data_IF_971780807119
#
_entry.id   IF_971780807119
#
_cell.length_a   1.000
_cell.length_b   1.000
_cell.length_c   1.000
_cell.angle_alpha   90.00
_cell.angle_beta   90.00
_cell.angle_gamma   90.00
#
_symmetry.space_group_name_H-M   'P 1'
#
loop_
_entity.id
_entity.type
_entity.pdbx_description
1 polymer ?
#
# COMPACT_ATOMS: atom_id res chain seq x y z
N UNK A 1 0.10 -0.69 49.58
CA UNK A 1 0.96 -1.28 50.37
C UNK A 1 0.75 -2.54 50.85
N UNK A 2 1.28 -3.37 51.35
CA UNK A 2 1.19 -4.91 51.52
C UNK A 2 1.27 -4.54 53.12
N UNK A 3 0.38 -5.61 53.25
CA UNK A 3 -0.60 -5.88 54.87
C UNK A 3 0.29 -7.38 55.56
N UNK A 4 0.06 -8.63 54.73
CA UNK A 4 0.60 -9.85 54.81
C UNK A 4 0.38 -10.87 53.71
N UNK A 5 1.68 -11.43 54.31
CA UNK A 5 1.66 -12.75 53.18
C UNK A 5 1.70 -14.50 54.28
N UNK A 6 0.82 -15.39 53.60
CA UNK A 6 0.66 -16.14 53.74
C UNK A 6 1.05 -17.49 52.45
N UNK A 7 2.01 -17.77 53.05
CA UNK A 7 2.42 -18.98 52.01
C UNK A 7 1.69 -20.24 52.63
N UNK A 8 2.05 -21.84 51.79
CA UNK A 8 1.69 -22.39 52.41
C UNK A 8 2.27 -23.70 51.11
N UNK A 9 3.16 -24.75 51.36
CA UNK A 9 3.75 -25.35 50.61
C UNK A 9 4.49 -25.09 49.34
N UNK A 10 5.27 -23.88 49.35
CA UNK A 10 5.82 -23.51 48.07
C UNK A 10 8.02 -24.02 48.67
N UNK A 11 8.34 -24.35 48.02
CA UNK A 11 9.87 -24.43 48.16
C UNK A 11 9.97 -25.35 49.30
N UNK A 12 11.09 -24.98 49.92
CA UNK A 12 11.23 -25.47 51.71
C UNK A 12 10.53 -24.94 52.61
N UNK A 13 9.32 -24.25 52.39
CA UNK A 13 8.55 -23.80 53.13
C UNK A 13 7.24 -24.43 53.35
N UNK A 14 6.87 -25.02 54.44
CA UNK A 14 5.74 -25.94 54.63
C UNK A 14 4.39 -24.26 55.28
N UNK A 15 5.11 -23.89 56.03
CA UNK A 15 3.99 -22.75 55.79
C UNK A 15 4.56 -21.39 56.47
N UNK A 16 4.26 -20.18 56.04
CA UNK A 16 5.08 -18.92 56.06
C UNK A 16 3.45 -18.07 56.41
N UNK A 17 3.61 -17.37 57.44
CA UNK A 17 2.52 -16.21 57.97
C UNK A 17 3.51 -14.93 58.25
N UNK A 18 2.97 -13.83 57.82
CA UNK A 18 3.67 -12.45 58.09
C UNK A 18 3.08 -11.38 57.95
N UNK A 19 3.11 -10.54 59.02
CA UNK A 19 2.38 -9.29 58.73
C UNK A 19 3.64 -7.88 58.73
N UNK A 20 3.11 -7.03 57.82
CA UNK A 20 4.12 -5.93 57.74
C UNK A 20 3.57 -4.84 57.77
N UNK A 21 4.48 -3.93 58.52
CA UNK A 21 4.31 -2.85 59.20
C UNK A 21 4.88 -2.00 57.85
N UNK A 22 4.38 -0.26 57.96
CA UNK A 22 4.08 0.34 57.13
C UNK A 22 5.66 0.91 56.80
N UNK A 23 6.58 1.54 55.93
CA UNK A 23 7.66 1.94 55.44
C UNK A 23 8.58 1.13 55.13
N UNK A 24 9.44 1.03 56.00
CA UNK A 24 10.40 0.56 55.97
C UNK A 24 10.04 -1.16 56.93
N UNK A 25 10.56 -2.37 56.05
CA UNK A 25 10.73 -3.28 56.76
C UNK A 25 12.09 -4.30 56.34
N UNK A 26 13.18 -4.12 57.10
CA UNK A 26 14.19 -4.89 57.15
C UNK A 26 13.68 -6.70 57.32
N UNK A 27 14.08 -7.42 56.61
CA UNK A 27 14.13 -9.14 56.55
C UNK A 27 15.20 -9.70 56.72
N UNK A 28 16.17 -10.16 58.07
CA UNK A 28 17.42 -10.50 58.40
C UNK A 28 16.74 -12.01 58.46
N UNK A 29 18.17 -12.91 58.57
CA UNK A 29 18.17 -13.95 58.88
C UNK A 29 19.96 -14.58 58.55
N UNK A 30 20.03 -15.69 59.20
CA UNK A 30 21.23 -16.51 59.02
C UNK A 30 21.16 -17.31 57.57
N UNK A 31 20.45 -17.68 56.53
CA UNK A 31 20.46 -17.51 55.23
C UNK A 31 19.75 -16.86 54.70
N UNK A 32 20.17 -16.63 52.95
CA UNK A 32 19.74 -15.91 52.18
C UNK A 32 18.57 -16.83 51.30
N UNK A 33 18.24 -17.95 51.79
CA UNK A 33 16.75 -18.93 51.42
C UNK A 33 15.66 -18.45 51.90
N UNK A 34 15.38 -17.87 53.12
CA UNK A 34 14.46 -16.92 53.56
C UNK A 34 14.16 -15.52 53.20
N UNK A 35 14.57 -14.93 52.76
CA UNK A 35 14.44 -13.77 51.92
C UNK A 35 13.80 -14.26 50.48
N UNK A 36 14.83 -15.07 49.65
CA UNK A 36 14.31 -15.28 48.41
C UNK A 36 12.84 -16.08 48.33
N UNK A 37 12.61 -16.57 49.52
CA UNK A 37 10.96 -17.20 49.57
C UNK A 37 10.26 -16.32 49.30
N UNK A 38 10.43 -15.46 50.15
CA UNK A 38 9.48 -14.58 50.46
C UNK A 38 9.13 -13.51 49.30
N UNK A 39 10.20 -13.07 48.79
CA UNK A 39 10.35 -11.98 48.17
C UNK A 39 9.74 -12.37 46.43
N UNK A 40 10.21 -14.09 46.09
CA UNK A 40 9.03 -15.23 44.94
C UNK A 40 8.02 -14.84 45.00
N UNK A 41 7.88 -15.26 46.61
CA UNK A 41 6.01 -15.45 46.99
C UNK A 41 5.23 -14.12 46.52
N UNK A 42 6.23 -12.78 47.00
CA UNK A 42 5.27 -12.08 46.44
C UNK A 42 5.14 -11.60 45.14
N UNK A 43 6.20 -11.80 44.25
CA UNK A 43 6.40 -11.89 43.10
C UNK A 43 5.44 -12.51 41.82
N UNK A 44 5.09 -13.59 42.79
CA UNK A 44 4.33 -14.81 42.12
C UNK A 44 2.68 -14.38 42.12
N UNK A 45 2.24 -13.96 43.92
CA UNK A 45 1.10 -13.49 43.59
C UNK A 45 0.68 -12.00 42.89
N UNK A 46 1.90 -11.23 42.57
CA UNK A 46 1.72 -9.94 41.71
C UNK A 46 1.86 -10.46 40.37
N UNK A 47 1.91 -12.00 39.61
CA UNK A 47 1.66 -12.18 38.38
C UNK A 47 3.39 -12.25 37.71
N UNK A 48 3.89 -12.40 38.69
CA UNK A 48 5.08 -13.39 38.15
C UNK A 48 5.70 -14.95 37.49
N UNK A 49 6.22 -15.81 36.90
CA UNK A 49 6.00 -16.81 36.39
C UNK A 49 5.42 -18.16 37.59
N UNK A 50 4.83 -18.62 37.93
CA UNK A 50 4.27 -19.50 38.91
C UNK A 50 5.12 -20.85 38.35
N UNK A 51 6.22 -21.35 38.52
CA UNK A 51 6.67 -22.80 38.03
C UNK A 51 5.65 -24.00 39.07
N UNK A 52 5.73 -25.15 38.74
CA UNK A 52 5.25 -26.21 39.39
C UNK A 52 6.52 -26.87 40.27
N UNK A 53 7.96 -26.58 39.82
CA UNK A 53 8.83 -27.10 40.74
C UNK A 53 8.85 -26.09 42.01
N UNK A 54 8.29 -25.01 41.85
CA UNK A 54 7.78 -24.57 42.96
C UNK A 54 6.76 -25.21 44.42
N UNK A 55 6.46 -25.94 44.10
CA UNK A 55 5.72 -26.94 44.92
C UNK A 55 6.56 -27.92 45.80
N UNK A 56 6.54 -27.42 47.15
CA UNK A 56 7.07 -27.80 48.35
C UNK A 56 6.96 -29.63 47.84
N UNK A 57 7.92 -30.59 47.71
CA UNK A 57 8.37 -32.00 47.77
C UNK A 57 7.63 -32.56 48.85
N UNK A 58 6.89 -33.77 48.01
CA UNK A 58 5.60 -34.87 48.79
C UNK A 58 4.09 -33.61 48.88
N UNK A 59 4.21 -32.55 48.62
CA UNK A 59 2.89 -31.68 48.19
C UNK A 59 1.83 -31.65 46.86
N UNK A 60 0.67 -31.72 46.75
CA UNK A 60 -0.30 -32.02 45.65
C UNK A 60 -0.33 -30.22 45.14
N UNK A 61 -0.06 -29.21 45.87
CA UNK A 61 -0.27 -27.92 45.81
C UNK A 61 0.27 -26.75 46.69
N UNK A 62 0.55 -25.91 46.04
CA UNK A 62 1.16 -24.52 46.73
C UNK A 62 0.21 -23.69 46.63
N UNK A 63 0.18 -22.70 47.96
CA UNK A 63 -1.21 -21.25 48.10
C UNK A 63 0.03 -20.17 48.49
N UNK A 64 -0.08 -19.05 47.82
CA UNK A 64 0.42 -17.60 48.18
C UNK A 64 -0.43 -16.72 48.19
N UNK A 65 -1.03 -16.34 49.54
CA UNK A 65 -1.77 -14.92 49.52
C UNK A 65 -1.13 -14.16 50.04
N UNK A 66 -1.49 -12.67 49.35
CA UNK A 66 -0.87 -11.36 49.64
C UNK A 66 -1.85 -10.41 50.22
N UNK A 67 -2.09 -9.85 51.35
CA UNK A 67 -3.29 -8.56 51.31
C UNK A 67 -2.68 -7.43 51.02
N UNK A 68 -3.11 -6.50 50.78
CA UNK A 68 -2.78 -5.08 50.31
C UNK A 68 -4.11 -4.54 50.70
N UNK A 69 -3.13 -3.06 51.22
CA UNK A 69 -4.24 -1.66 51.07
C UNK A 69 -3.96 -0.69 49.92
N UNK A 70 -5.10 -0.42 49.80
CA UNK A 70 -5.28 0.03 48.13
C UNK A 70 -5.04 1.88 48.49
N UNK A 71 -4.90 2.79 49.73
CA UNK A 71 -4.29 3.98 50.16
C UNK A 71 -3.47 4.53 49.28
N UNK A 72 -3.79 5.42 48.60
CA UNK A 72 -3.26 6.10 47.87
C UNK A 72 -2.80 5.69 46.63
N UNK A 73 -3.54 4.32 45.94
CA UNK A 73 -3.32 3.16 44.65
C UNK A 73 -4.49 3.83 43.63
N UNK A 74 -4.35 5.10 42.60
CA UNK A 74 -5.73 5.41 41.79
C UNK A 74 -5.38 4.67 40.24
N UNK A 75 -4.17 4.07 40.08
CA UNK A 75 -3.97 3.46 39.18
C UNK A 75 -4.53 2.09 39.00
N UNK A 76 -4.12 1.00 40.30
CA UNK A 76 -4.65 0.00 40.94
C UNK A 76 -6.28 -0.11 40.82
N UNK A 77 -6.78 0.52 41.45
CA UNK A 77 -8.33 1.11 41.73
C UNK A 77 -8.88 1.08 40.43
N UNK A 78 -8.20 1.78 39.21
CA UNK A 78 -8.70 2.22 37.83
C UNK A 78 -8.57 1.07 36.98
N UNK A 79 -7.50 0.02 37.02
CA UNK A 79 -7.77 -1.34 36.82
C UNK A 79 -8.75 -2.11 37.47
N UNK A 80 -9.19 -2.59 38.57
CA UNK A 80 -10.11 -3.05 39.41
C UNK A 80 -11.75 -2.61 38.94
N UNK A 81 -11.81 -1.44 38.63
CA UNK A 81 -13.05 -0.70 38.37
C UNK A 81 -13.37 -1.59 36.72
N UNK A 82 -12.47 -1.52 36.11
CA UNK A 82 -12.63 -1.57 35.14
C UNK A 82 -12.96 -3.52 34.78
N UNK A 83 -12.23 -4.06 35.47
CA UNK A 83 -12.29 -5.45 35.71
C UNK A 83 -13.86 -5.78 36.28
N UNK A 84 -14.77 -4.86 37.05
CA UNK A 84 -15.47 -5.15 37.96
C UNK A 84 -15.47 -5.67 39.44
N UNK A 85 -13.95 -5.86 39.82
CA UNK A 85 -13.33 -6.39 41.33
C UNK A 85 -13.27 -5.41 42.55
N UNK A 86 -13.86 -4.04 41.95
CA UNK A 86 -13.50 -3.11 43.08
C UNK A 86 -14.72 -3.00 43.57
N UNK A 87 -14.65 -3.52 45.05
CA UNK A 87 -15.75 -3.91 46.26
C UNK A 87 -15.81 -2.31 47.13
N UNK A 88 -15.12 -1.19 46.74
CA UNK A 88 -15.36 -0.06 47.86
C UNK A 88 -14.44 -0.36 49.00
N UNK A 89 -14.02 -1.50 49.05
CA UNK A 89 -13.10 -2.09 50.56
C UNK A 89 -11.92 -1.26 50.46
N UNK A 90 -11.43 -1.33 51.31
CA UNK A 90 -9.83 -0.83 51.22
C UNK A 90 -8.97 -1.99 51.33
N UNK A 91 -9.44 -3.02 51.65
CA UNK A 91 -8.52 -4.46 51.42
C UNK A 91 -8.47 -5.09 50.14
N UNK A 92 -7.07 -5.49 49.16
CA UNK A 92 -7.07 -6.54 48.45
C UNK A 92 -6.69 -7.63 48.99
N UNK A 93 -7.03 -8.70 48.26
CA UNK A 93 -6.25 -9.95 48.70
C UNK A 93 -5.99 -10.71 47.40
N UNK A 94 -4.94 -10.82 47.31
CA UNK A 94 -4.60 -11.91 45.55
C UNK A 94 -4.18 -12.95 46.38
N UNK A 95 -4.70 -14.15 45.70
CA UNK A 95 -4.37 -15.53 46.01
C UNK A 95 -4.02 -16.33 45.12
N UNK A 96 -3.05 -17.12 45.07
CA UNK A 96 -2.64 -18.40 43.94
C UNK A 96 -2.39 -19.54 44.09
N UNK A 97 -3.28 -20.00 43.85
CA UNK A 97 -3.10 -21.54 44.02
C UNK A 97 -2.38 -22.05 42.83
N UNK A 98 -0.70 -22.96 43.05
CA UNK A 98 -0.15 -23.61 42.23
C UNK A 98 -0.32 -25.20 42.44
N UNK A 99 -1.03 -25.66 41.05
CA UNK A 99 -1.17 -27.36 41.50
C UNK A 99 -0.51 -28.14 40.31
N UNK A 100 -0.54 -29.16 40.28
CA UNK A 100 0.63 -30.22 39.15
C UNK A 100 -0.25 -29.81 37.56
N UNK A 101 -1.16 -29.66 37.66
CA UNK A 101 -1.72 -29.34 36.45
C UNK A 101 -2.48 -28.15 35.71
N UNK A 102 -2.64 -26.97 37.09
CA UNK A 102 -3.07 -25.67 36.90
C UNK A 102 -2.99 -24.97 37.63
N UNK A 103 -2.58 -23.22 37.22
CA UNK A 103 -2.43 -22.32 38.26
C UNK A 103 -3.87 -21.52 38.41
N UNK A 104 -4.44 -21.31 39.40
CA UNK A 104 -5.59 -20.35 39.47
C UNK A 104 -5.03 -19.11 40.03
N UNK A 105 -5.69 -18.10 39.92
CA UNK A 105 -5.56 -16.88 40.10
C UNK A 105 -6.84 -15.92 40.84
N UNK A 106 -6.57 -15.43 41.90
CA UNK A 106 -7.81 -14.89 42.23
C UNK A 106 -7.67 -13.42 42.61
N UNK A 107 -8.95 -12.37 42.85
CA UNK A 107 -8.59 -11.47 43.85
C UNK A 107 -9.78 -11.03 44.53
N UNK A 108 -9.74 -11.12 45.94
CA UNK A 108 -11.31 -10.95 46.75
C UNK A 108 -11.88 -12.13 46.38
N UNK A 109 -11.34 -13.76 46.11
CA UNK A 109 -11.93 -14.77 45.98
C UNK A 109 -12.47 -14.49 44.42
N UNK A 110 -12.30 -13.44 43.48
CA UNK A 110 -13.03 -13.86 42.22
C UNK A 110 -11.56 -14.28 41.43
N UNK A 111 -12.16 -15.29 40.50
CA UNK A 111 -11.21 -16.17 39.42
C UNK A 111 -10.60 -14.62 38.31
N UNK A 112 -9.70 -14.95 38.13
CA UNK A 112 -9.09 -13.86 37.05
C UNK A 112 -7.77 -14.61 36.13
N UNK A 113 -7.34 -13.56 34.58
CA UNK A 113 -6.39 -14.25 34.04
C UNK A 113 -5.34 -13.94 34.80
N UNK A 114 -4.39 -14.35 34.04
CA UNK A 114 -2.73 -14.25 34.43
C UNK A 114 -2.39 -12.65 34.05
N UNK A 115 -3.26 -12.68 32.69
CA UNK A 115 -2.51 -11.49 32.05
C UNK A 115 -3.14 -10.18 32.74
N UNK A 116 -4.41 -10.09 32.98
CA UNK A 116 -5.32 -8.93 33.99
C UNK A 116 -4.13 -9.37 35.72
N UNK A 117 -3.96 -10.38 36.06
CA UNK A 117 -3.17 -10.15 37.46
C UNK A 117 -1.24 -9.64 37.41
N UNK A 118 -1.44 -9.84 36.61
CA UNK A 118 0.36 -8.87 35.94
C UNK A 118 -0.08 -7.76 35.92
N UNK A 119 -1.33 -7.02 35.26
CA UNK A 119 -1.93 -5.36 35.34
C UNK A 119 -2.07 -5.02 36.69
N UNK A 120 -2.70 -5.93 37.31
CA UNK A 120 -3.15 -5.25 38.28
C UNK A 120 -1.96 -5.55 39.52
N UNK A 121 -1.23 -6.54 39.79
CA UNK A 121 0.68 -7.22 39.97
C UNK A 121 1.33 -5.46 40.11
N UNK A 122 1.94 -5.26 39.12
CA UNK A 122 2.99 -4.12 38.66
C UNK A 122 2.52 -2.36 39.21
N UNK A 123 0.80 -2.44 39.24
CA UNK A 123 0.89 -1.31 40.30
C UNK A 123 0.73 -0.93 41.64
N UNK A 124 0.55 -2.30 42.54
CA UNK A 124 0.82 -2.59 43.54
C UNK A 124 2.25 -3.14 44.08
N UNK A 125 3.47 -3.55 43.61
CA UNK A 125 4.49 -3.91 43.67
C UNK A 125 5.45 -3.66 42.47
N UNK A 126 6.70 -2.96 43.02
CA UNK A 126 7.81 -2.87 42.76
C UNK A 126 8.87 -3.91 42.92
N UNK A 127 9.32 -5.26 42.49
CA UNK A 127 10.10 -5.62 43.09
C UNK A 127 11.96 -5.26 42.46
N UNK A 128 11.93 -4.89 43.40
CA UNK A 128 13.77 -4.44 42.60
C UNK A 128 14.92 -6.12 43.24
N UNK A 129 15.39 -6.91 42.26
CA UNK A 129 15.80 -7.43 42.18
C UNK A 129 16.42 -8.50 40.58
N UNK A 130 16.83 -9.80 40.72
CA UNK A 130 17.52 -10.09 39.00
C UNK A 130 16.61 -9.74 38.17
N UNK A 131 15.41 -9.43 37.94
CA UNK A 131 14.28 -9.77 36.97
C UNK A 131 13.60 -7.65 36.36
N UNK A 132 14.02 -7.12 37.51
CA UNK A 132 14.17 -5.64 36.84
C UNK A 132 14.77 -4.91 35.98
N UNK A 133 16.29 -5.31 36.09
CA UNK A 133 17.06 -5.17 35.37
C UNK A 133 16.83 -5.34 33.66
N UNK A 134 16.04 -5.88 33.18
CA UNK A 134 15.11 -5.26 31.69
C UNK A 134 15.05 -4.17 30.97
N UNK A 135 14.62 -3.25 32.28
CA UNK A 135 14.25 -1.84 31.23
C UNK A 135 15.60 -1.00 30.96
N UNK A 136 16.33 -0.96 32.38
CA UNK A 136 17.66 -0.34 32.04
C UNK A 136 18.79 -1.23 30.82
N UNK A 137 18.82 -2.49 31.03
CA UNK A 137 19.74 -3.59 30.30
C UNK A 137 18.78 -3.43 28.82
N UNK A 138 17.63 -2.30 28.81
CA UNK A 138 17.25 -2.42 27.15
C UNK A 138 17.52 -1.20 26.74
N UNK A 139 18.49 -1.47 25.76
CA UNK A 139 19.66 -0.53 24.69
C UNK A 139 18.32 0.59 24.27
N UNK A 140 17.49 0.11 23.73
CA UNK A 140 15.89 0.61 23.77
C UNK A 140 15.52 1.96 24.06
N UNK A 141 15.62 1.55 25.47
CA UNK A 141 15.26 2.63 26.41
C UNK A 141 16.22 3.44 26.97
N UNK A 142 17.11 3.38 26.38
CA UNK A 142 18.42 4.76 26.71
C UNK A 142 17.81 5.95 26.43
N UNK A 143 17.54 5.74 25.12
CA UNK A 143 17.52 7.18 24.59
C UNK A 143 16.36 7.76 25.28
N UNK A 144 14.94 7.30 25.41
CA UNK A 144 14.35 7.58 26.15
C UNK A 144 14.44 7.87 27.79
N UNK A 145 15.21 7.44 28.09
CA UNK A 145 15.48 7.76 29.40
C UNK A 145 16.33 8.77 29.88
N UNK A 146 17.54 9.01 28.61
CA UNK A 146 18.04 10.43 28.06
C UNK A 146 17.24 11.74 27.59
N UNK A 147 16.10 11.30 26.70
CA UNK A 147 15.54 12.49 26.68
C UNK A 147 14.24 12.88 27.76
N UNK A 148 14.16 11.91 28.68
CA UNK A 148 13.45 12.12 30.00
C UNK A 148 14.12 13.05 31.03
N UNK A 149 15.87 12.80 31.30
CA UNK A 149 16.47 13.89 31.92
C UNK A 149 16.18 14.71 31.17
N UNK A 150 16.68 15.30 30.43
CA UNK A 150 16.57 16.62 29.19
C UNK A 150 15.77 17.26 29.71
N UNK A 151 14.12 16.58 29.91
CA UNK A 151 13.19 17.70 30.56
C UNK A 151 12.23 17.99 29.70
N UNK A 152 11.33 19.37 30.23
CA UNK A 152 10.71 20.08 28.82
C UNK A 152 11.53 20.32 27.56
N UNK A 153 12.19 21.51 28.14
CA UNK A 153 13.23 21.68 26.48
C UNK A 153 13.72 20.62 25.36
N UNK A 154 13.74 19.08 26.20
CA UNK A 154 14.34 18.41 25.51
C UNK A 154 12.87 17.68 24.41
N UNK A 155 11.80 17.70 25.07
CA UNK A 155 10.86 16.80 24.75
C UNK A 155 10.14 17.95 24.09
N UNK A 156 9.79 18.77 23.70
CA UNK A 156 9.82 20.14 22.50
C UNK A 156 10.55 19.78 21.52
N UNK A 157 11.77 19.83 21.31
CA UNK A 157 12.71 19.67 20.04
C UNK A 157 11.86 17.75 19.44
N UNK A 158 12.08 17.10 20.35
CA UNK A 158 11.83 15.66 19.95
C UNK A 158 10.61 15.32 19.36
N UNK A 159 9.56 15.91 20.23
CA UNK A 159 8.41 15.74 19.77
C UNK A 159 7.68 16.59 18.41
N UNK A 160 8.88 17.75 17.94
CA UNK A 160 8.79 18.01 16.56
C UNK A 160 9.31 17.03 15.58
N UNK A 161 10.54 16.89 16.04
CA UNK A 161 10.78 15.66 15.26
C UNK A 161 10.43 14.79 14.81
N UNK A 162 9.62 13.78 15.58
CA UNK A 162 8.88 12.86 15.64
C UNK A 162 8.01 12.71 14.98
N UNK A 163 7.17 14.73 15.20
CA UNK A 163 5.59 14.62 14.03
C UNK A 163 6.35 14.71 12.48
N UNK A 164 7.40 15.55 12.40
CA UNK A 164 8.01 15.65 11.11
C UNK A 164 8.21 14.04 10.49
N UNK A 165 8.60 13.15 11.17
CA UNK A 165 9.09 12.06 10.69
C UNK A 165 7.94 11.19 10.42
N UNK A 166 6.95 11.36 10.97
CA UNK A 166 5.75 10.56 11.27
C UNK A 166 5.13 11.33 9.83
N UNK A 167 4.88 12.58 9.62
CA UNK A 167 4.76 13.08 8.49
C UNK A 167 5.15 12.42 6.77
N UNK A 168 6.88 12.49 6.86
CA UNK A 168 7.68 11.79 6.12
C UNK A 168 6.70 10.13 5.91
N UNK A 169 6.81 10.09 7.08
CA UNK A 169 6.13 8.27 6.42
C UNK A 169 4.99 8.15 5.98
N UNK A 170 4.13 8.82 6.35
CA UNK A 170 2.68 9.01 5.74
C UNK A 170 3.06 9.44 4.11
N UNK A 171 3.63 10.52 4.07
CA UNK A 171 3.84 10.54 2.02
C UNK A 171 4.82 10.10 1.74
N UNK A 172 5.51 9.15 1.79
CA UNK A 172 6.32 7.56 1.74
C UNK A 172 5.37 6.99 1.55
N UNK A 173 4.48 6.40 2.20
CA UNK A 173 3.37 5.44 1.89
C UNK A 173 2.91 5.49 1.04
N UNK A 174 1.79 6.94 0.83
CA UNK A 174 0.96 7.20 0.04
C UNK A 174 1.76 7.40 -1.70
N UNK A 175 3.25 8.15 -1.69
CA UNK A 175 3.88 8.22 -2.67
C UNK A 175 4.13 6.35 -3.27
N UNK A 176 4.37 5.85 -2.90
CA UNK A 176 4.56 4.01 -3.13
C UNK A 176 2.94 3.47 -3.33
N UNK A 177 1.91 3.48 -2.82
CA UNK A 177 0.38 3.19 -3.37
C UNK A 177 0.30 4.48 -4.60
N UNK A 178 0.83 5.55 -4.87
CA UNK A 178 0.29 6.42 -5.86
C UNK A 178 1.29 5.52 -7.20
N UNK A 179 2.57 5.13 -6.95
CA UNK A 179 3.62 4.76 -8.03
C UNK A 179 3.48 3.72 -8.86
N UNK A 180 2.74 2.73 -7.51
CA UNK A 180 1.97 1.07 -7.82
C UNK A 180 1.05 1.45 -9.01
N UNK A 181 0.14 2.16 -8.49
CA UNK A 181 -1.16 2.85 -9.08
C UNK A 181 -0.75 3.18 -10.67
N UNK A 182 0.48 4.39 -10.31
CA UNK A 182 0.77 4.68 -12.11
C UNK A 182 1.27 3.57 -12.70
N UNK A 183 2.45 2.50 -12.00
CA UNK A 183 2.59 1.94 -12.54
C UNK A 183 1.85 0.85 -13.83
N UNK A 184 0.37 0.36 -12.87
CA UNK A 184 -0.32 -0.50 -13.37
C UNK A 184 -1.41 0.58 -14.66
N UNK A 185 -1.19 1.40 -14.67
CA UNK A 185 -2.27 2.70 -14.92
C UNK A 185 -1.47 2.74 -16.70
N UNK A 186 0.22 2.51 -16.59
CA UNK A 186 0.63 2.85 -17.88
C UNK A 186 0.53 1.99 -19.14
N UNK A 187 0.41 0.40 -19.15
CA UNK A 187 0.13 -0.24 -20.23
C UNK A 187 -1.15 0.08 -20.62
N UNK A 188 -2.39 -0.08 -19.38
CA UNK A 188 -3.58 0.53 -20.08
C UNK A 188 -3.94 2.16 -20.64
N UNK A 189 -2.75 3.19 -20.12
CA UNK A 189 -2.84 4.04 -20.91
C UNK A 189 -2.50 4.23 -22.47
N UNK A 190 -1.49 3.30 -22.31
CA UNK A 190 -0.56 3.11 -23.58
C UNK A 190 -1.95 2.46 -24.74
N UNK A 191 -2.65 1.64 -24.13
CA UNK A 191 -3.89 0.83 -24.92
C UNK A 191 -4.85 1.67 -24.94
N UNK A 192 -5.26 2.68 -24.06
CA UNK A 192 -6.60 3.45 -24.56
C UNK A 192 -5.94 4.48 -25.21
N UNK A 193 -5.07 5.22 -25.58
CA UNK A 193 -4.27 6.18 -26.25
C UNK A 193 -4.51 5.83 -28.06
N UNK A 194 -3.86 4.65 -27.86
CA UNK A 194 -4.30 3.96 -29.28
C UNK A 194 -5.54 3.64 -29.87
N UNK A 195 -6.76 3.00 -29.11
CA UNK A 195 -8.07 3.59 -29.17
C UNK A 195 -8.49 4.70 -29.29
N UNK A 196 -8.05 5.97 -28.61
CA UNK A 196 -8.58 7.58 -29.12
C UNK A 196 -7.83 7.92 -30.23
N UNK A 197 -6.54 7.82 -30.70
CA UNK A 197 -6.06 8.14 -31.71
C UNK A 197 -6.73 7.33 -33.31
N UNK A 198 -7.07 6.43 -32.63
CA UNK A 198 -7.88 5.17 -33.84
C UNK A 198 -9.76 6.02 -34.45
N UNK A 199 -9.73 5.97 -32.95
CA UNK A 199 -11.42 6.33 -33.40
C UNK A 199 -12.04 8.38 -33.42
N UNK A 200 -10.38 8.99 -32.80
CA UNK A 200 -10.30 10.72 -33.65
C UNK A 200 -9.79 10.75 -35.16
N UNK A 201 -9.03 9.70 -35.21
CA UNK A 201 -8.85 9.34 -36.72
C UNK A 201 -9.71 9.25 -37.69
N UNK A 202 -10.59 8.57 -37.51
CA UNK A 202 -11.87 7.86 -38.14
C UNK A 202 -12.85 8.97 -38.21
N UNK A 203 -12.79 10.14 -37.51
CA UNK A 203 -13.90 11.63 -37.42
C UNK A 203 -15.54 10.94 -37.59
N UNK A 204 -16.00 10.21 -36.63
CA UNK A 204 -17.44 9.58 -37.45
C UNK A 204 -18.22 10.98 -36.76
N UNK A 205 -19.29 10.71 -37.96
CA UNK A 205 -20.30 11.52 -37.64
C UNK A 205 -21.31 10.97 -37.40
N UNK A 206 -22.40 11.38 -36.72
CA UNK A 206 -23.91 10.89 -36.54
C UNK A 206 -24.48 11.03 -37.37
N UNK A 207 -25.58 10.31 -38.02
CA UNK A 207 -26.06 9.73 -39.33
C UNK A 207 -25.61 9.79 -40.49
N UNK A 208 -24.21 9.62 -40.52
CA UNK A 208 -23.03 9.62 -41.83
C UNK A 208 -23.20 8.51 -42.71
N UNK A 209 -23.35 7.13 -41.69
CA UNK A 209 -23.14 5.91 -42.57
C UNK A 209 -24.55 6.04 -43.15
N UNK A 210 -26.18 6.31 -42.85
CA UNK A 210 -27.44 6.30 -43.31
C UNK A 210 -27.50 6.84 -44.45
N UNK A 211 -26.97 8.19 -44.57
CA UNK A 211 -26.92 8.86 -46.03
C UNK A 211 -25.55 8.43 -46.77
N UNK A 212 -24.88 7.56 -46.20
CA UNK A 212 -23.79 7.43 -46.92
C UNK A 212 -24.46 5.75 -47.99
N UNK A 213 -25.10 5.12 -47.22
CA UNK A 213 -25.65 3.37 -47.99
C UNK A 213 -26.64 4.27 -49.10
N UNK A 214 -27.88 5.48 -48.92
CA UNK A 214 -28.15 5.82 -48.93
C UNK A 214 -27.80 6.51 -51.07
N UNK A 215 -26.45 7.21 -50.68
CA UNK A 215 -25.81 7.39 -51.46
C UNK A 215 -24.92 6.53 -52.59
N UNK A 216 -24.84 5.31 -51.70
CA UNK A 216 -24.15 4.06 -52.41
C UNK A 216 -24.96 3.50 -53.23
N UNK A 217 -26.05 3.50 -52.52
CA UNK A 217 -27.22 2.73 -53.40
C UNK A 217 -27.82 3.77 -54.98
N UNK A 218 -27.60 4.94 -54.59
CA UNK A 218 -28.23 5.77 -56.12
C UNK A 218 -26.43 5.22 -56.96
N UNK A 219 -25.58 5.55 -56.72
CA UNK A 219 -24.27 5.67 -57.19
C UNK A 219 -23.84 4.21 -57.88
N UNK A 220 -24.18 3.36 -57.33
CA UNK A 220 -24.20 1.73 -57.62
C UNK A 220 -25.32 1.18 -58.66
N UNK A 221 -26.61 1.86 -58.66
CA UNK A 221 -27.12 1.65 -59.41
C UNK A 221 -27.08 2.70 -61.01
N UNK A 222 -26.36 3.72 -60.73
CA UNK A 222 -26.41 4.60 -62.06
C UNK A 222 -24.69 3.97 -62.54
N UNK A 223 -23.82 3.09 -62.02
CA UNK A 223 -22.99 2.20 -62.40
C UNK A 223 -23.24 1.03 -63.55
N UNK A 224 -24.45 0.29 -62.88
CA UNK A 224 -24.73 -0.91 -63.19
C UNK A 224 -25.62 -0.57 -64.24
N UNK A 225 -26.58 0.50 -64.53
CA UNK A 225 -27.21 0.89 -65.45
C UNK A 225 -26.00 1.32 -66.78
N UNK A 226 -24.94 1.75 -66.38
CA UNK A 226 -24.00 2.57 -67.52
C UNK A 226 -23.11 1.03 -67.78
N UNK A 227 -22.94 0.25 -67.15
CA UNK A 227 -22.01 -0.92 -67.64
C UNK A 227 -23.15 -1.31 -68.37
N UNK A 228 -24.52 -2.12 -67.91
CA UNK A 228 -25.56 -2.13 -68.79
C UNK A 228 -25.11 -2.14 -70.33
N UNK A 229 -25.28 -0.25 -70.77
CA UNK A 229 -26.08 0.10 -71.44
C UNK A 229 -24.67 -0.33 -72.69
N UNK A 230 -23.47 -0.09 -71.62
CA UNK A 230 -21.73 0.05 -72.45
C UNK A 230 -21.83 -1.19 -73.33
N UNK A 231 -22.27 -2.50 -72.38
CA UNK A 231 -22.32 -3.75 -72.94
C UNK A 231 -22.68 -4.04 -74.27
N UNK A 232 -24.03 -3.56 -73.84
CA UNK A 232 -25.22 -3.28 -75.07
C UNK A 232 -24.94 -2.80 -76.30
N UNK A 233 -24.09 -1.56 -76.14
CA UNK A 233 -23.14 -0.70 -76.95
C UNK A 233 -22.25 -1.42 -77.71
N UNK A 234 -21.40 -2.39 -76.79
CA UNK A 234 -20.40 -2.85 -77.61
C UNK A 234 -20.73 -4.34 -78.24
N UNK A 235 -22.26 -4.91 -77.76
CA UNK A 235 -22.80 -5.97 -78.40
C UNK A 235 -23.18 -5.63 -79.91
N UNK A 236 -23.87 -3.84 -80.04
CA UNK A 236 -24.19 -3.71 -81.24
C UNK A 236 -23.24 -3.43 -82.36
N UNK A 237 -21.95 -2.80 -81.34
CA UNK A 237 -20.86 -2.01 -82.62
C UNK A 237 -19.95 -2.07 -81.80
N UNK A 238 -19.10 -3.54 -81.95
CA UNK A 238 -17.80 -3.38 -81.53
C UNK A 238 -16.74 -3.71 -82.35
N UNK A 239 -15.76 -2.69 -82.72
CA UNK A 239 -14.36 -2.66 -83.48
C UNK A 239 -13.76 -3.88 -83.82
N UNK A 240 -13.12 -4.36 -82.27
CA UNK A 240 -11.95 -5.54 -82.02
C UNK A 240 -12.91 -6.97 -82.40
N UNK A 241 -14.32 -6.99 -82.37
CA UNK A 241 -15.01 -8.55 -82.15
C UNK A 241 -16.18 -8.35 -83.21
N UNK A 242 -17.07 -9.28 -83.16
CA UNK A 242 -18.18 -10.10 -84.08
C UNK A 242 -19.29 -9.01 -83.62
N UNK A 243 -19.67 -7.95 -84.21
CA UNK A 243 -20.74 -6.88 -83.84
C UNK A 243 -21.83 -7.62 -84.66
N UNK A 244 -23.02 -6.98 -84.15
CA UNK A 244 -24.36 -6.72 -84.97
C UNK A 244 -24.81 -5.98 -86.39
N UNK A 245 -23.59 -5.24 -85.51
CA UNK A 245 -23.42 -4.55 -87.28
C UNK A 245 -22.86 -4.71 -88.34
N UNK A 246 -22.13 -6.09 -88.00
CA UNK A 246 -20.99 -6.28 -88.66
C UNK A 246 -21.52 -7.68 -89.44
N UNK A 247 -22.48 -8.36 -88.88
CA UNK A 247 -23.20 -9.74 -89.21
C UNK A 247 -24.48 -8.86 -90.13
N UNK A 248 -25.18 -7.83 -89.73
CA UNK A 248 -26.19 -7.40 -90.67
C UNK A 248 -25.33 -6.67 -91.92
N UNK A 249 -23.88 -6.46 -92.06
CA UNK A 249 -23.61 -5.94 -93.50
C UNK A 249 -23.38 -7.36 -93.81
N UNK A 250 -22.36 -7.92 -93.11
CA UNK A 250 -22.58 -9.37 -93.99
C UNK A 250 -23.66 -9.72 -95.04
N UNK A 251 -24.76 -9.85 -94.02
CA UNK A 251 -26.04 -10.58 -94.64
C UNK A 251 -26.54 -9.60 -95.43
N UNK A 252 -26.59 -8.72 -95.51
CA UNK A 252 -26.75 -7.50 -96.70
C UNK A 252 -25.95 -8.03 -97.80
N UNK A 253 -25.03 -7.81 -98.00
CA UNK A 253 -23.78 -8.22 -99.10
C UNK A 253 -23.95 -9.44 -99.28
N UNK A 254 -24.95 -10.52 -98.77
CA UNK A 254 -24.85 -11.92 -99.22
C UNK A 254 -26.59 -11.43 -100.52
N UNK A 255 -27.09 -10.95 -99.40
CA UNK A 255 -29.09 -10.87 -99.98
C UNK A 255 -28.39 -10.00 -101.26
N UNK A 256 -27.75 -9.23 -101.56
CA UNK A 256 -27.50 -8.13 -102.56
C UNK A 256 -26.91 -8.65 -103.47
N UNK A 257 -26.45 -9.52 -103.10
CA UNK A 257 -25.49 -10.54 -104.55
C UNK A 257 -26.60 -11.59 -104.60
N UNK A 258 -27.56 -12.05 -103.96
CA UNK A 258 -28.83 -12.82 -104.78
C UNK A 258 -29.62 -11.70 -105.27
N UNK A 259 -29.84 -11.14 -105.42
CA UNK A 259 -31.12 -10.29 -106.15
C UNK A 259 -30.66 -10.05 -107.41
N UNK A 260 -28.76 -9.87 -107.27
CA UNK A 260 -28.90 -9.96 -108.67
C UNK A 260 -29.35 -11.37 -109.69
N UNK A 261 -29.71 -12.19 -109.17
CA UNK A 261 -29.59 -13.51 -109.77
C UNK A 261 -31.40 -13.63 -109.84
N UNK A 262 -31.49 -12.98 -108.80
CA UNK A 262 -33.66 -13.18 -108.80
C UNK A 262 -34.08 -11.88 -108.10
N UNK A 263 -34.67 -11.32 -109.11
CA UNK A 263 -35.63 -9.88 -108.31
C UNK A 263 -36.76 -10.48 -107.24
N UNK A 264 -37.34 -11.35 -107.37
CA UNK A 264 -37.71 -12.08 -106.34
C UNK A 264 -38.01 -11.91 -104.93
N UNK A 265 -36.32 -12.13 -104.14
CA UNK A 265 -36.29 -11.26 -102.91
C UNK A 265 -36.18 -10.39 -102.60
N UNK A 266 -36.00 -8.97 -103.70
CA UNK A 266 -35.45 -7.64 -103.65
C UNK A 266 -36.17 -7.27 -102.37
N UNK A 267 -37.65 -7.32 -101.93
CA UNK A 267 -38.12 -7.44 -100.52
C UNK A 267 -37.53 -7.73 -99.57
N UNK A 268 -36.56 -8.89 -99.41
CA UNK A 268 -35.45 -9.16 -98.10
C UNK A 268 -34.36 -8.07 -98.12
N UNK A 269 -33.73 -7.70 -99.36
CA UNK A 269 -33.06 -6.74 -99.04
C UNK A 269 -33.55 -5.34 -98.27
N UNK A 270 -35.03 -4.57 -99.12
CA UNK A 270 -35.27 -3.75 -98.41
C UNK A 270 -35.30 -3.67 -96.72
N UNK A 271 -36.00 -5.11 -96.58
CA UNK A 271 -36.42 -5.22 -95.25
C UNK A 271 -35.07 -5.72 -94.25
N UNK A 272 -33.89 -5.71 -94.90
CA UNK A 272 -32.52 -5.69 -94.11
C UNK A 272 -31.82 -4.14 -93.93
N UNK A 273 -31.99 -3.39 -94.64
CA UNK A 273 -31.58 -1.77 -94.93
C UNK A 273 -32.69 -1.18 -93.64
N UNK A 274 -34.04 -1.47 -93.71
CA UNK A 274 -34.25 -0.65 -92.55
C UNK A 274 -34.23 -1.26 -91.09
N UNK A 275 -34.26 -2.42 -90.73
CA UNK A 275 -33.66 -3.22 -89.72
C UNK A 275 -32.49 -2.55 -89.55
N UNK A 276 -31.53 -2.60 -90.09
CA UNK A 276 -30.41 -1.81 -90.10
C UNK A 276 -29.90 -0.24 -89.76
N UNK A 277 -31.22 0.41 -90.39
CA UNK A 277 -31.64 1.83 -89.58
C UNK A 277 -32.16 1.88 -88.18
N UNK A 278 -33.03 1.39 -88.22
CA UNK A 278 -33.62 1.27 -86.86
C UNK A 278 -32.38 0.46 -85.67
N UNK A 279 -31.63 -0.52 -86.06
CA UNK A 279 -30.74 -0.50 -85.18
C UNK A 279 -29.58 0.74 -84.92
N UNK A 280 -29.18 1.53 -85.73
CA UNK A 280 -28.68 2.69 -85.71
C UNK A 280 -29.24 3.85 -84.45
N UNK A 281 -30.61 4.08 -85.08
CA UNK A 281 -31.32 4.70 -83.86
C UNK A 281 -31.59 4.28 -82.49
N UNK A 282 -31.29 3.14 -82.23
CA UNK A 282 -31.45 2.29 -80.93
C UNK A 282 -29.97 2.57 -80.45
N UNK A 283 -28.85 2.24 -81.24
CA UNK A 283 -27.70 2.35 -80.72
C UNK A 283 -27.37 4.44 -80.37
N UNK A 284 -28.01 4.64 -81.02
CA UNK A 284 -28.17 6.21 -81.10
C UNK A 284 -28.75 6.60 -79.51
N UNK A 285 -30.00 6.45 -79.20
CA UNK A 285 -30.59 6.33 -77.99
C UNK A 285 -30.24 5.64 -77.08
N UNK A 286 -29.54 4.51 -76.78
CA UNK A 286 -28.61 3.79 -75.70
C UNK A 286 -27.28 4.57 -75.44
N UNK A 287 -26.46 5.59 -76.64
CA UNK A 287 -25.68 6.24 -76.68
C UNK A 287 -26.29 7.78 -75.95
N UNK A 288 -26.80 8.01 -76.09
CA UNK A 288 -27.53 9.77 -75.71
C UNK A 288 -27.81 9.15 -74.53
N UNK A 289 -28.67 7.94 -74.06
CA UNK A 289 -29.05 7.99 -72.68
C UNK A 289 -27.70 7.38 -71.53
N UNK A 290 -27.02 7.26 -71.71
CA UNK A 290 -25.48 6.47 -71.60
C UNK A 290 -24.89 8.29 -70.80
N UNK A 291 -24.92 8.92 -71.92
CA UNK A 291 -24.28 10.29 -71.64
C UNK A 291 -25.14 10.75 -70.48
N UNK A 292 -26.52 10.65 -70.32
CA UNK A 292 -27.21 11.45 -69.39
C UNK A 292 -26.95 11.03 -67.96
N UNK A 293 -26.47 9.60 -68.05
CA UNK A 293 -26.25 9.12 -66.43
C UNK A 293 -24.96 10.17 -65.85
N UNK A 294 -25.26 10.74 -64.94
CA UNK A 294 -24.71 11.22 -63.94
C UNK A 294 -23.86 10.06 -62.79
N UNK A 295 -22.72 9.90 -63.32
CA UNK A 295 -22.20 8.69 -61.95
C UNK A 295 -20.86 9.43 -62.12
N UNK A 296 -20.55 8.82 -60.30
CA UNK A 296 -19.06 9.88 -60.39
C UNK A 296 -18.60 8.51 -60.05
N UNK A 297 -17.25 7.72 -60.53
CA UNK A 297 -16.97 6.76 -59.52
C UNK A 297 -15.54 6.60 -58.38
N UNK A 298 -15.35 8.28 -58.59
CA UNK A 298 -14.33 8.17 -57.19
C UNK A 298 -15.02 9.06 -56.10
N UNK A 299 -16.00 9.18 -56.26
CA UNK A 299 -17.29 9.53 -55.31
C UNK A 299 -17.66 7.66 -54.74
N UNK A 300 -18.00 6.88 -55.28
CA UNK A 300 -18.52 5.42 -55.20
C UNK A 300 -17.20 4.89 -54.28
N UNK A 301 -15.91 5.10 -54.91
CA UNK A 301 -14.96 4.34 -54.22
C UNK A 301 -14.82 4.89 -52.78
N UNK A 302 -14.75 6.61 -52.82
CA UNK A 302 -14.62 6.91 -51.39
C UNK A 302 -15.61 6.84 -50.32
N UNK A 303 -16.92 6.49 -50.64
CA UNK A 303 -18.19 6.06 -49.94
C UNK A 303 -17.88 4.27 -49.80
N UNK A 304 -17.76 3.55 -50.27
CA UNK A 304 -16.97 2.38 -50.47
C UNK A 304 -16.27 2.24 -49.00
N UNK A 305 -15.17 2.70 -49.21
CA UNK A 305 -14.00 2.88 -48.41
C UNK A 305 -14.20 3.27 -47.24
N UNK A 306 -15.16 4.76 -46.65
CA UNK A 306 -16.23 5.47 -45.41
C UNK A 306 -16.67 4.17 -45.12
N UNK A 307 -17.43 3.77 -45.83
CA UNK A 307 -18.06 2.60 -45.31
C UNK A 307 -17.56 1.59 -44.53
N UNK A 308 -16.11 0.72 -45.31
CA UNK A 308 -15.83 -0.36 -44.75
C UNK A 308 -15.21 -0.17 -43.82
N UNK A 309 -14.65 1.64 -43.14
CA UNK A 309 -14.15 1.70 -41.78
C UNK A 309 -14.92 2.03 -41.30
N UNK A 310 -15.79 2.20 -41.10
CA UNK A 310 -17.16 2.46 -39.99
C UNK A 310 -17.70 1.33 -39.88
N UNK A 311 -17.69 0.27 -40.86
CA UNK A 311 -18.13 -1.10 -40.22
C UNK A 311 -17.16 -1.97 -39.58
N UNK A 312 -15.67 -2.10 -39.68
CA UNK A 312 -14.79 -2.23 -39.06
C UNK A 312 -14.70 -1.70 -37.91
N UNK A 313 -14.69 -0.63 -37.49
CA UNK A 313 -14.91 0.10 -36.22
C UNK A 313 -16.39 -0.81 -35.48
N UNK A 314 -16.83 -0.42 -35.98
CA UNK A 314 -18.22 -1.04 -35.03
C UNK A 314 -18.03 -2.25 -34.95
N UNK A 315 -17.50 -3.27 -35.29
CA UNK A 315 -17.16 -5.03 -35.25
C UNK A 315 -16.40 -5.01 -34.64
N UNK A 316 -14.87 -4.21 -34.67
CA UNK A 316 -13.73 -4.12 -33.42
C UNK A 316 -14.64 -3.86 -32.10
N UNK A 317 -15.14 -2.63 -31.80
CA UNK A 317 -15.49 -2.59 -30.41
C UNK A 317 -17.18 -2.84 -30.12
N UNK A 318 -17.73 -3.27 -30.93
CA UNK A 318 -18.97 -3.90 -30.92
C UNK A 318 -20.23 -2.86 -30.41
N UNK A 319 -19.84 -1.73 -31.49
CA UNK A 319 -20.52 -0.70 -30.84
C UNK A 319 -21.27 0.26 -31.83
N UNK A 320 -22.51 0.69 -31.97
CA UNK A 320 -23.09 1.70 -32.70
C UNK A 320 -22.05 3.44 -33.12
N UNK A 321 -22.58 3.62 -33.91
CA UNK A 321 -21.48 5.01 -34.09
C UNK A 321 -21.42 5.94 -33.31
N UNK A 322 -23.18 6.22 -32.40
CA UNK A 322 -23.35 7.30 -31.76
C UNK A 322 -22.05 6.71 -30.12
N UNK A 323 -22.76 5.26 -30.00
CA UNK A 323 -21.77 4.46 -28.72
C UNK A 323 -20.33 4.96 -28.67
N UNK A 324 -19.37 5.08 -29.99
CA UNK A 324 -18.26 5.10 -30.41
C UNK A 324 -17.75 6.42 -30.07
N UNK A 325 -19.08 7.19 -30.48
CA UNK A 325 -18.23 9.07 -30.09
C UNK A 325 -18.49 8.77 -28.48
N UNK A 326 -19.31 8.56 -28.14
CA UNK A 326 -19.38 8.28 -26.48
C UNK A 326 -18.62 7.34 -25.38
N UNK A 327 -18.15 6.71 -26.40
CA UNK A 327 -17.09 5.59 -25.86
C UNK A 327 -15.37 6.89 -25.71
N UNK A 328 -15.33 7.19 -27.11
CA UNK A 328 -14.46 8.02 -27.59
C UNK A 328 -14.17 8.96 -25.99
N UNK A 329 -15.23 9.78 -25.87
CA UNK A 329 -15.43 10.89 -24.72
C UNK A 329 -14.76 10.25 -23.19
N UNK A 330 -15.49 8.82 -23.37
CA UNK A 330 -15.18 8.14 -21.75
C UNK A 330 -13.80 8.27 -21.78
N UNK A 331 -13.03 7.72 -23.08
CA UNK A 331 -11.67 7.21 -22.95
C UNK A 331 -10.68 8.74 -22.95
N UNK A 332 -11.16 9.69 -23.13
CA UNK A 332 -10.42 11.02 -23.14
C UNK A 332 -10.18 11.41 -21.60
N UNK A 333 -11.53 11.29 -21.14
CA UNK A 333 -11.85 11.64 -19.56
C UNK A 333 -11.55 10.78 -18.65
N UNK A 334 -11.20 9.39 -18.74
CA UNK A 334 -9.89 8.46 -17.78
C UNK A 334 -8.74 8.82 -18.45
N UNK A 335 -8.36 9.05 -19.52
CA UNK A 335 -6.73 9.92 -19.78
C UNK A 335 -6.71 10.59 -18.86
N UNK A 336 -7.39 11.84 -18.84
CA UNK A 336 -7.41 13.01 -18.28
C UNK A 336 -7.13 12.66 -16.63
N UNK A 337 -7.63 11.83 -16.47
CA UNK A 337 -7.72 11.21 -14.82
C UNK A 337 -6.33 10.95 -14.15
N UNK A 338 -5.57 10.22 -15.16
CA UNK A 338 -4.18 9.68 -15.32
C UNK A 338 -3.29 10.65 -14.72
N UNK A 339 -3.51 11.81 -15.99
CA UNK A 339 -2.56 12.79 -15.85
C UNK A 339 -2.78 13.70 -14.41
N UNK A 340 -3.61 13.36 -13.80
CA UNK A 340 -3.68 13.99 -12.07
C UNK A 340 -2.93 13.06 -11.02
N UNK A 341 -2.82 11.96 -11.50
CA UNK A 341 -2.06 10.76 -10.74
C UNK A 341 -0.95 11.18 -10.60
N UNK A 342 -0.67 11.54 -11.92
CA UNK A 342 0.98 11.75 -11.98
C UNK A 342 1.77 13.35 -11.63
N UNK A 343 0.89 14.47 -11.44
CA UNK A 343 1.44 15.34 -10.76
C UNK A 343 0.88 15.53 -9.56
N UNK A 344 0.29 14.47 -9.32
CA UNK A 344 0.14 14.61 -7.31
C UNK A 344 1.56 14.16 -6.99
N UNK A 345 2.03 12.76 -7.58
CA UNK A 345 3.19 12.11 -7.41
C UNK A 345 4.50 13.06 -7.61
N UNK A 346 4.25 13.51 -8.38
CA UNK A 346 5.26 14.86 -8.52
C UNK A 346 5.04 16.15 -7.41
N UNK A 347 4.09 16.63 -7.16
CA UNK A 347 3.97 17.45 -6.04
C UNK A 347 4.72 16.74 -4.69
N UNK A 348 4.34 15.40 -4.17
CA UNK A 348 4.14 14.53 -3.25
C UNK A 348 5.84 14.55 -3.11
N UNK A 349 6.47 14.39 -4.31
CA UNK A 349 7.96 14.04 -4.30
C UNK A 349 8.93 15.30 -4.19
N UNK A 350 8.32 16.49 -4.37
CA UNK A 350 9.09 17.97 -3.68
C UNK A 350 8.79 17.98 -2.49
N UNK A 351 7.62 17.62 -1.98
CA UNK A 351 7.39 17.80 -0.87
C UNK A 351 7.94 17.00 0.35
N UNK A 352 8.36 15.46 -0.31
CA UNK A 352 9.18 14.47 0.23
C UNK A 352 10.81 15.04 0.43
N UNK A 353 11.06 15.42 -0.26
CA UNK A 353 12.29 16.17 -0.68
C UNK A 353 13.00 17.63 0.81
N UNK A 354 11.69 18.10 0.68
CA UNK A 354 11.74 19.72 1.56
C UNK A 354 11.75 19.18 2.99
N UNK A 355 10.54 18.26 3.19
CA UNK A 355 10.61 17.29 5.03
C UNK A 355 11.39 16.72 5.09
N UNK A 356 12.29 16.14 4.30
CA UNK A 356 13.74 15.69 4.45
C UNK A 356 14.73 16.22 5.19
N UNK A 357 14.72 17.54 3.74
CA UNK A 357 15.75 18.40 4.76
C UNK A 357 15.65 18.76 5.58
N UNK A 358 14.41 19.84 6.17
CA UNK A 358 13.66 19.87 7.49
C UNK A 358 14.54 18.99 8.67
N UNK A 359 13.82 17.80 8.55
CA UNK A 359 14.00 16.66 9.29
C UNK A 359 15.45 16.42 9.40
N UNK A 360 16.76 16.78 8.69
CA UNK A 360 18.09 16.92 8.75
C UNK A 360 18.19 17.87 9.45
N UNK A 361 17.81 18.79 9.67
CA UNK A 361 18.47 19.99 10.40
C UNK A 361 17.99 20.08 12.10
N UNK A 362 16.73 19.62 11.87
CA UNK A 362 15.94 19.38 13.32
C UNK A 362 16.39 18.03 14.17
N UNK A 363 16.75 17.16 13.27
CA UNK A 363 17.13 16.14 13.80
C UNK A 363 19.04 15.98 14.70
N UNK A 364 19.48 16.73 14.01
CA UNK A 364 21.01 17.40 14.31
C UNK A 364 20.99 18.40 15.59
N UNK A 365 19.80 19.31 15.47
CA UNK A 365 19.95 20.13 16.95
C UNK A 365 19.66 19.08 18.15
N UNK A 366 18.44 18.37 17.65
CA UNK A 366 18.28 17.41 18.85
C UNK A 366 19.23 16.09 19.30
N UNK A 367 19.98 15.42 18.37
CA UNK A 367 21.68 15.21 18.62
C UNK A 367 22.52 15.58 19.26
N UNK A 368 22.23 16.75 18.66
CA UNK A 368 23.34 17.83 19.43
C UNK A 368 22.81 18.41 20.98
N UNK A 369 21.41 18.37 20.85
CA UNK A 369 20.91 18.44 22.21
C UNK A 369 21.41 17.08 23.40
N UNK A 370 20.94 16.12 22.84
CA UNK A 370 21.17 15.03 23.39
C UNK A 370 22.37 14.80 23.95
N UNK A 371 23.46 15.50 23.11
CA UNK A 371 24.96 15.38 23.71
C UNK A 371 25.91 15.87 25.26
N UNK A 372 24.73 17.44 24.66
CA UNK A 372 24.87 17.92 26.47
C UNK A 372 23.95 17.41 27.09
N UNK A 373 22.78 17.02 26.79
CA UNK A 373 22.25 16.37 28.54
C UNK A 373 22.89 15.23 28.97
N UNK A 374 23.33 14.28 27.41
CA UNK A 374 24.24 13.10 28.45
C UNK A 374 25.23 13.32 28.67
N UNK A 375 26.41 14.59 28.72
CA UNK A 375 27.20 14.67 29.44
C UNK A 375 26.65 15.49 30.91
N UNK A 376 25.76 16.28 31.30
CA UNK A 376 24.92 16.19 32.68
C UNK A 376 24.67 14.76 33.31
N UNK A 377 24.13 13.94 32.55
CA UNK A 377 23.08 13.39 33.14
C UNK A 377 24.56 11.81 33.58
N UNK A 378 26.01 11.91 32.89
CA UNK A 378 26.92 11.58 33.30
C UNK A 378 27.71 11.88 34.53
N UNK A 379 27.73 13.21 34.65
CA UNK A 379 28.15 13.89 35.94
C UNK A 379 26.97 13.42 36.87
N UNK A 380 25.83 13.58 36.72
CA UNK A 380 25.01 12.96 38.11
C UNK A 380 24.85 11.23 38.20
N UNK A 381 25.13 10.93 37.11
CA UNK A 381 24.84 9.28 37.77
C UNK A 381 26.68 9.17 38.37
N UNK A 382 27.62 9.71 37.90
CA UNK A 382 29.01 9.42 38.53
C UNK A 382 28.69 9.92 40.23
N UNK A 383 27.96 10.37 40.25
CA UNK A 383 27.57 11.68 41.72
C UNK A 383 26.80 10.40 42.47
N UNK A 384 26.03 9.79 42.12
CA UNK A 384 25.49 8.89 42.53
C UNK A 384 26.27 7.67 43.27
N UNK A 385 26.82 7.33 41.80
CA UNK A 385 27.33 6.28 42.25
C UNK A 385 28.77 6.27 42.70
N UNK A 386 29.43 7.15 43.51
CA UNK A 386 30.52 7.45 44.52
C UNK A 386 29.76 7.03 46.13
N UNK A 387 28.34 7.82 46.40
CA UNK A 387 27.90 7.62 47.37
C UNK A 387 27.38 6.28 47.25
N UNK A 388 27.17 5.29 46.39
CA UNK A 388 27.24 3.98 46.67
C UNK A 388 28.12 3.31 46.30
N UNK A 389 29.48 4.00 46.84
CA UNK A 389 30.84 3.10 47.48
C UNK A 389 31.28 2.47 45.55
N UNK A 390 30.91 3.33 44.62
CA UNK A 390 31.76 2.97 43.83
C UNK A 390 32.68 4.52 43.00
N UNK A 391 33.32 4.48 43.96
CA UNK A 391 34.22 5.77 43.82
C UNK A 391 35.04 5.83 42.66
N UNK A 392 35.50 4.75 41.88
CA UNK A 392 36.21 4.61 40.88
C UNK A 392 35.41 4.48 39.12
N UNK A 393 33.84 3.77 39.80
CA UNK A 393 33.25 3.93 38.07
C UNK A 393 33.16 4.90 37.19
N UNK A 394 33.29 4.86 36.05
CA UNK A 394 33.12 5.83 35.28
C UNK A 394 31.86 5.53 34.09
N UNK A 395 30.87 6.24 33.66
CA UNK A 395 29.33 6.32 33.38
C UNK A 395 29.66 6.65 31.62
N UNK A 396 29.27 6.51 30.45
CA UNK A 396 29.18 7.66 29.24
C UNK A 396 27.97 7.44 28.54
N UNK A 397 27.18 7.95 28.27
CA UNK A 397 26.23 7.74 26.80
C UNK A 397 27.03 7.39 25.44
N UNK A 398 27.17 6.88 25.15
CA UNK A 398 27.51 6.25 23.61
C UNK A 398 26.43 6.58 22.64
N UNK A 399 27.15 7.32 21.61
CA UNK A 399 26.29 7.70 20.45
C UNK A 399 26.94 6.98 19.28
N UNK A 400 26.06 5.92 18.82
CA UNK A 400 26.43 5.41 16.96
C UNK A 400 25.71 5.86 15.91
N UNK A 401 26.82 6.73 15.03
CA UNK A 401 26.03 6.49 13.92
C UNK A 401 25.78 5.61 12.75
N UNK A 402 24.44 5.60 13.22
CA UNK A 402 23.85 4.38 11.60
C UNK A 402 23.84 5.20 10.35
N UNK A 403 24.68 4.40 9.22
CA UNK A 403 24.58 4.43 7.86
C UNK A 403 23.54 4.15 7.09
N UNK A 404 22.94 4.79 6.58
CA UNK A 404 21.85 4.59 5.69
C UNK A 404 21.62 5.10 4.11
N UNK A 405 21.40 4.38 2.82
CA UNK A 405 21.37 4.76 1.44
C UNK A 405 20.03 5.57 1.53
N UNK A 406 19.14 5.23 2.48
CA UNK A 406 17.84 5.71 1.91
C UNK A 406 17.61 6.89 3.45
N UNK A 407 18.57 6.86 4.48
CA UNK A 407 18.50 7.93 5.67
C UNK A 407 18.43 9.40 4.96
N UNK A 408 18.44 10.36 5.67
CA UNK A 408 18.80 11.48 6.08
C UNK A 408 20.21 11.90 5.56
N UNK A 409 19.89 13.39 4.47
CA UNK A 409 21.44 13.85 4.73
C UNK A 409 21.41 14.63 5.53
N UNK A 410 22.82 14.41 6.81
CA UNK A 410 23.89 15.09 7.54
C UNK A 410 25.55 15.30 6.77
N UNK A 411 25.29 16.35 7.22
CA UNK A 411 27.27 16.76 6.29
C UNK A 411 27.45 15.94 5.88
N UNK A 412 26.93 15.72 4.54
CA UNK A 412 27.24 15.47 3.40
C UNK A 412 27.57 13.73 3.84
N UNK A 413 26.96 12.97 4.97
CA UNK A 413 26.89 11.75 5.18
C UNK A 413 25.49 11.30 5.26
N UNK A 414 24.82 10.11 4.58
CA UNK A 414 23.48 9.62 4.71
C UNK A 414 23.22 8.80 6.21
N UNK A 415 22.98 9.10 7.25
CA UNK A 415 22.77 8.47 8.21
C UNK A 415 20.89 7.75 8.60
N UNK A 416 20.99 6.93 8.95
CA UNK A 416 19.82 6.10 9.42
C UNK A 416 18.76 7.27 10.14
N UNK A 417 17.65 7.52 9.70
CA UNK A 417 16.18 7.78 10.29
C UNK A 417 15.39 7.30 11.04
N UNK A 418 15.72 6.87 12.94
CA UNK A 418 15.15 6.18 13.16
C UNK A 418 13.49 6.94 13.18
N UNK A 419 12.49 6.31 14.31
CA UNK A 419 11.52 6.95 14.94
C UNK A 419 11.17 8.26 15.73
N UNK A 420 12.43 8.22 15.97
CA UNK A 420 12.82 9.60 17.26
C UNK A 420 13.98 10.43 17.11
N UNK A 421 14.46 10.47 16.06
CA UNK A 421 15.94 10.68 15.38
C UNK A 421 16.89 10.23 14.63
N UNK A 422 18.00 10.50 14.72
CA UNK A 422 19.26 10.10 14.04
C UNK A 422 20.24 9.43 14.81
N UNK A 423 19.52 8.91 16.66
CA UNK A 423 20.85 8.55 17.72
C UNK A 423 20.44 6.97 17.71
N UNK A 424 21.38 6.57 18.27
CA UNK A 424 21.34 4.98 18.30
C UNK A 424 22.42 5.24 19.50
N UNK A 425 21.89 5.38 20.94
CA UNK A 425 22.10 5.84 22.21
C UNK A 425 22.47 4.23 22.93
N UNK A 426 23.70 4.24 23.53
CA UNK A 426 23.91 3.12 24.43
C UNK A 426 24.39 3.55 25.57
N UNK A 427 24.40 2.84 26.96
CA UNK A 427 24.94 3.33 28.05
C UNK A 427 26.15 2.51 27.81
N UNK A 428 26.98 2.95 28.47
CA UNK A 428 28.46 2.22 28.68
C UNK A 428 29.06 2.66 30.30
N UNK A 429 29.47 1.92 30.96
CA UNK A 429 30.19 2.00 32.29
C UNK A 429 31.33 0.88 32.21
N UNK A 430 32.53 1.87 33.29
CA UNK A 430 33.30 1.37 33.69
C UNK A 430 33.48 1.47 35.20
N UNK A 431 33.76 -0.34 36.04
CA UNK A 431 33.39 -0.32 36.90
C UNK A 431 34.78 -0.08 38.12
N UNK A 432 35.82 -0.02 37.47
CA UNK A 432 37.49 -0.20 37.99
C UNK A 432 38.28 0.42 37.25
N UNK A 433 39.02 1.19 37.90
CA UNK A 433 40.55 2.26 36.77
C UNK A 433 40.90 1.33 36.19
N UNK A 434 41.18 0.43 35.88
CA UNK A 434 41.92 -1.05 35.14
C UNK A 434 40.96 -1.25 33.90
N UNK A 435 39.68 -1.50 33.89
CA UNK A 435 38.51 -2.10 33.33
C UNK A 435 38.33 -0.96 32.14
N UNK A 436 38.27 -1.55 30.79
CA UNK A 436 37.46 -0.59 29.68
C UNK A 436 35.65 -0.59 29.68
N UNK A 437 35.78 0.30 29.09
CA UNK A 437 34.18 0.69 28.76
C UNK A 437 33.21 -0.43 28.26
N UNK A 438 32.38 -0.67 28.74
CA UNK A 438 31.62 -1.61 27.99
C UNK A 438 29.80 -1.42 28.70
N UNK A 439 29.36 -2.16 27.66
CA UNK A 439 27.89 -1.62 27.74
C UNK A 439 27.18 -2.16 28.81
N UNK A 440 26.23 -1.68 29.81
CA UNK A 440 25.61 -1.46 30.61
C UNK A 440 24.82 -3.19 31.17
N UNK A 441 24.83 -3.67 29.76
CA UNK A 441 24.06 -4.80 29.53
C UNK A 441 25.15 -6.22 29.93
N UNK A 442 26.42 -5.99 29.84
CA UNK A 442 27.39 -7.00 29.72
C UNK A 442 28.05 -7.09 31.10
N UNK A 443 27.60 -6.30 32.35
CA UNK A 443 28.31 -6.43 33.34
C UNK A 443 27.85 -7.71 34.12
N UNK A 444 29.02 -8.63 34.47
CA UNK A 444 28.77 -10.11 35.43
C UNK A 444 28.36 -10.05 36.60
N UNK A 445 28.59 -9.00 37.33
CA UNK A 445 28.51 -8.80 38.94
C UNK A 445 27.04 -8.26 39.09
N UNK A 446 25.94 -9.37 39.87
CA UNK A 446 25.14 -9.17 40.44
C UNK A 446 24.72 -7.86 41.37
N UNK A 447 25.83 -7.89 41.73
CA UNK A 447 26.07 -6.91 42.77
C UNK A 447 26.45 -5.33 42.54
N UNK A 448 26.99 -5.24 41.70
CA UNK A 448 27.60 -3.80 40.56
C UNK A 448 25.80 -3.25 39.96
N UNK A 449 25.54 -4.26 39.22
CA UNK A 449 24.33 -4.26 38.68
C UNK A 449 23.26 -3.34 39.34
N UNK A 450 22.72 -3.93 40.91
CA UNK A 450 21.95 -3.47 41.39
C UNK A 450 22.39 -2.58 42.12
N UNK A 451 23.30 -1.81 42.17
CA UNK A 451 24.09 -0.75 42.79
C UNK A 451 23.81 0.61 41.70
N UNK A 452 23.80 -0.03 40.48
CA UNK A 452 24.12 0.84 39.42
C UNK A 452 22.53 1.08 39.45
N UNK A 453 21.35 0.41 39.62
CA UNK A 453 20.19 0.18 39.65
C UNK A 453 19.32 1.45 40.32
N UNK A 454 19.93 1.63 41.75
CA UNK A 454 19.56 2.31 42.85
C UNK A 454 19.82 3.67 42.30
#
# INVERSE_FOLDING_TARGET
MILGLLVTNLAIAKKIELSFDSNLVVISGETGAGKTIIMNAIGIACGANASQELIRTGEKSALIEVSFTLNNTPKAIGILQRLSLYDKEEMLIISRLISKNRTRNTINGHLILSKELKEVGRTLVDLHGQYEAQSLLDVNNHIKLLDKFGGRGMSEIREKVVAEISRFNEIKNTLTELEDTDRKYKEERDFINFEISELEGANLIEGEEEELREEEKILSNAKELSDLLKMSQDLINNDEGTSIFKLFSLLRNNIEKATEITEKIKYISDSIEKMQTELKEINRDISNFNMSIIYDPERLIYIEDRLALISKLKMKYRKSILELIEYLRQLKDKVSSFNSVTDKIDNLKKEEDKLLKMIGFDALELSLKRKEVAEQFRERVISELRDLAMENADFKVDFEAVGDNEGVLIDGKKVKLFSDGIDSVQFIIKTNPGDDFKPLTSIASGGEISRVML
#
